data_IF_846691056792
#
_entry.id   IF_846691056792
#
_cell.length_a   1.000
_cell.length_b   1.000
_cell.length_c   1.000
_cell.angle_alpha   90.00
_cell.angle_beta   90.00
_cell.angle_gamma   90.00
#
_symmetry.space_group_name_H-M   'P 1'
#
loop_
_entity.id
_entity.type
_entity.pdbx_description
1 polymer ?
#
# COMPACT_ATOMS: atom_id res chain seq x y z
N UNK A 1 -46.03 -73.30 26.36
CA UNK A 1 -45.51 -72.10 26.87
C UNK A 1 -44.43 -72.03 27.58
N UNK A 2 -42.86 -71.36 26.98
CA UNK A 2 -43.62 -69.66 26.40
C UNK A 2 -43.13 -68.56 27.52
N UNK A 3 -41.81 -68.23 27.61
CA UNK A 3 -40.88 -67.94 26.83
C UNK A 3 -39.98 -67.89 27.82
N UNK A 4 -38.70 -67.73 27.22
CA UNK A 4 -37.11 -66.60 27.79
C UNK A 4 -36.88 -65.33 27.21
N UNK A 5 -36.65 -64.64 27.98
CA UNK A 5 -36.58 -63.32 27.37
C UNK A 5 -34.71 -63.03 28.00
N UNK A 6 -33.86 -62.84 26.80
CA UNK A 6 -32.97 -62.85 26.59
C UNK A 6 -32.39 -61.09 26.96
N UNK A 7 -31.34 -60.45 27.62
CA UNK A 7 -30.80 -59.55 27.76
C UNK A 7 -31.28 -58.32 27.01
N UNK A 8 -31.36 -56.54 27.04
CA UNK A 8 -30.95 -56.08 25.75
C UNK A 8 -29.45 -55.71 25.59
N UNK A 9 -29.16 -55.99 24.43
CA UNK A 9 -27.43 -55.37 24.03
C UNK A 9 -27.20 -54.21 23.94
N UNK A 10 -25.58 -54.11 24.80
CA UNK A 10 -24.80 -52.93 24.09
C UNK A 10 -24.97 -52.81 22.25
N UNK A 11 -25.44 -51.20 22.13
CA UNK A 11 -25.35 -50.93 20.70
C UNK A 11 -25.64 -49.31 20.72
N UNK A 12 -25.09 -48.42 20.49
CA UNK A 12 -23.87 -48.38 19.77
C UNK A 12 -24.01 -46.42 19.80
N UNK A 13 -23.74 -45.60 19.44
CA UNK A 13 -23.14 -44.65 19.03
C UNK A 13 -24.42 -43.68 18.05
N UNK A 14 -24.72 -42.95 19.07
CA UNK A 14 -25.64 -41.52 18.40
C UNK A 14 -25.28 -40.24 18.88
N UNK A 15 -24.12 -40.05 18.83
CA UNK A 15 -23.28 -38.96 18.54
C UNK A 15 -23.73 -37.90 17.90
N UNK A 16 -24.94 -37.51 18.24
CA UNK A 16 -25.90 -36.65 17.34
C UNK A 16 -24.61 -35.40 16.98
N UNK A 17 -25.20 -35.63 15.87
CA UNK A 17 -24.03 -34.72 14.47
C UNK A 17 -25.25 -33.05 14.69
N UNK A 18 -26.13 -33.30 14.96
CA UNK A 18 -27.04 -31.84 15.92
C UNK A 18 -26.14 -31.32 16.83
N UNK A 19 -25.55 -31.78 17.69
CA UNK A 19 -24.84 -31.23 18.88
C UNK A 19 -23.32 -30.36 18.99
N UNK A 20 -22.98 -31.24 17.39
CA UNK A 20 -21.87 -30.86 17.24
C UNK A 20 -21.72 -29.27 15.94
N UNK A 21 -23.43 -29.20 16.28
CA UNK A 21 -23.96 -28.03 15.05
C UNK A 21 -24.22 -26.54 16.46
N UNK A 22 -24.47 -27.14 17.38
CA UNK A 22 -25.09 -26.24 18.78
C UNK A 22 -23.61 -26.11 19.66
N UNK A 23 -22.68 -25.44 19.14
CA UNK A 23 -21.62 -25.17 19.90
C UNK A 23 -21.98 -23.63 20.82
N UNK A 24 -21.43 -23.46 22.16
CA UNK A 24 -21.95 -22.29 21.97
C UNK A 24 -21.17 -21.16 21.22
N UNK A 25 -21.68 -19.93 21.19
CA UNK A 25 -20.96 -18.44 20.27
C UNK A 25 -19.26 -18.12 20.87
N UNK A 26 -19.16 -18.75 22.09
CA UNK A 26 -17.82 -18.55 22.01
C UNK A 26 -16.78 -19.55 21.73
N UNK A 27 -16.98 -20.82 21.76
CA UNK A 27 -16.91 -22.03 21.43
C UNK A 27 -15.89 -22.02 19.89
N UNK A 28 -16.98 -21.15 18.86
CA UNK A 28 -17.03 -21.11 17.38
C UNK A 28 -15.98 -20.10 17.26
N UNK A 29 -16.31 -19.07 17.74
CA UNK A 29 -15.24 -18.02 18.05
C UNK A 29 -13.91 -18.27 18.22
N UNK A 30 -13.55 -19.03 19.45
CA UNK A 30 -12.27 -19.54 20.00
C UNK A 30 -11.65 -20.78 18.91
N UNK A 31 -12.65 -21.95 17.84
CA UNK A 31 -12.39 -21.94 17.32
C UNK A 31 -11.91 -21.65 15.83
N UNK A 32 -12.29 -20.57 15.52
CA UNK A 32 -11.99 -19.48 14.46
C UNK A 32 -11.13 -18.29 14.60
N UNK A 33 -10.83 -18.03 15.98
CA UNK A 33 -9.67 -17.33 16.11
C UNK A 33 -8.58 -18.28 15.73
N UNK A 34 -8.28 -19.35 16.49
CA UNK A 34 -7.38 -20.12 16.45
C UNK A 34 -6.92 -20.44 14.68
N UNK A 35 -8.04 -21.17 14.00
CA UNK A 35 -7.43 -21.01 13.06
C UNK A 35 -7.13 -19.77 11.84
N UNK A 36 -7.41 -18.66 12.72
CA UNK A 36 -6.73 -17.39 11.85
C UNK A 36 -5.15 -17.65 12.12
N UNK A 37 -5.32 -17.23 13.97
CA UNK A 37 -3.65 -17.42 13.82
C UNK A 37 -2.86 -18.33 13.36
N UNK A 38 -3.09 -19.56 12.79
CA UNK A 38 -2.21 -20.74 11.97
C UNK A 38 -1.98 -19.76 10.30
N UNK A 39 -2.68 -18.88 10.19
CA UNK A 39 -2.90 -18.31 8.81
C UNK A 39 -1.97 -16.97 8.92
N UNK A 40 -1.37 -16.78 10.08
CA UNK A 40 -1.01 -15.34 10.07
C UNK A 40 -0.02 -15.42 11.20
N UNK A 41 1.29 -14.38 10.89
CA UNK A 41 2.29 -14.83 11.42
C UNK A 41 1.99 -14.03 13.17
N UNK A 42 3.29 -14.68 14.04
CA UNK A 42 3.08 -14.58 15.24
C UNK A 42 2.62 -13.25 15.84
N UNK A 43 3.47 -12.01 15.52
CA UNK A 43 3.18 -10.76 15.88
C UNK A 43 2.40 -9.55 15.59
N UNK A 44 0.83 -11.12 14.88
CA UNK A 44 -0.28 -9.89 14.72
C UNK A 44 -1.42 -11.05 15.67
N UNK A 45 -1.08 -11.97 16.24
CA UNK A 45 -1.74 -12.77 17.10
C UNK A 45 -2.89 -12.20 18.14
N UNK A 46 -2.14 -10.90 19.27
CA UNK A 46 -2.93 -10.04 20.19
C UNK A 46 -3.34 -9.38 19.37
N UNK A 47 -3.11 -9.13 17.86
CA UNK A 47 -4.10 -7.80 17.18
C UNK A 47 -5.69 -8.40 16.77
N UNK A 48 -5.21 -10.11 16.54
CA UNK A 48 -6.56 -11.10 16.43
C UNK A 48 -7.43 -11.04 17.75
N UNK A 49 -6.74 -11.66 18.74
CA UNK A 49 -7.06 -11.48 20.10
C UNK A 49 -7.90 -10.47 20.40
N UNK A 50 -7.55 -9.21 20.06
CA UNK A 50 -8.25 -7.76 20.56
C UNK A 50 -9.59 -7.83 19.23
N UNK A 51 -9.52 -8.02 18.25
CA UNK A 51 -10.40 -8.21 17.20
C UNK A 51 -11.43 -8.80 17.41
N UNK A 52 -11.21 -10.37 17.78
CA UNK A 52 -12.06 -11.46 18.65
C UNK A 52 -13.09 -10.86 19.89
N UNK A 53 -12.35 -9.99 20.61
CA UNK A 53 -13.55 -9.91 21.74
C UNK A 53 -14.49 -8.22 21.55
N UNK A 54 -14.16 -7.96 19.81
CA UNK A 54 -14.68 -6.80 19.41
C UNK A 54 -16.40 -6.76 19.61
N UNK A 55 -16.99 -5.64 20.31
CA UNK A 55 -18.53 -5.69 20.20
C UNK A 55 -18.60 -4.08 19.66
N UNK A 56 -19.50 -4.34 18.39
CA UNK A 56 -20.13 -3.15 17.74
C UNK A 56 -21.30 -2.37 19.20
N UNK A 57 -20.49 -1.28 19.12
CA UNK A 57 -21.65 -0.65 20.26
C UNK A 57 -22.69 0.44 20.09
N UNK A 58 -23.84 -0.59 20.98
CA UNK A 58 -24.95 -0.04 19.91
C UNK A 58 -25.83 -1.24 19.76
N UNK A 59 -25.15 -2.10 19.44
CA UNK A 59 -25.65 -3.85 18.64
C UNK A 59 -26.13 -4.42 19.92
N UNK A 60 -27.56 -4.48 20.04
CA UNK A 60 -28.52 -5.19 20.82
C UNK A 60 -28.78 -6.82 20.67
N UNK A 61 -27.93 -7.09 19.28
CA UNK A 61 -27.58 -8.70 18.72
C UNK A 61 -26.06 -9.03 19.46
N UNK A 62 -25.90 -10.00 20.26
CA UNK A 62 -24.46 -10.14 20.58
C UNK A 62 -24.11 -11.35 19.73
N UNK A 63 -24.72 -11.56 18.84
CA UNK A 63 -24.27 -12.55 17.37
C UNK A 63 -23.77 -12.13 16.20
N UNK A 64 -23.28 -10.22 16.23
CA UNK A 64 -22.09 -10.34 15.26
C UNK A 64 -20.87 -10.04 15.75
N UNK A 65 -20.57 -11.26 15.75
CA UNK A 65 -19.13 -11.49 16.03
C UNK A 65 -18.19 -11.10 14.84
N UNK A 66 -16.86 -10.95 14.80
CA UNK A 66 -16.38 -10.36 13.67
C UNK A 66 -15.48 -11.73 13.23
N UNK A 67 -16.13 -11.41 11.40
CA UNK A 67 -15.29 -12.98 10.88
C UNK A 67 -13.54 -13.20 10.73
N UNK A 68 -13.84 -14.19 11.64
CA UNK A 68 -12.17 -14.12 11.41
C UNK A 68 -11.32 -14.79 10.20
N UNK A 69 -11.92 -15.43 9.64
CA UNK A 69 -11.43 -15.81 7.90
C UNK A 69 -10.96 -14.42 7.32
N UNK A 70 -11.93 -13.67 7.16
CA UNK A 70 -11.87 -11.84 6.71
C UNK A 70 -10.55 -11.06 7.27
N UNK A 71 -11.04 -11.45 8.56
CA UNK A 71 -9.78 -10.97 9.35
C UNK A 71 -8.25 -10.92 9.23
N UNK A 72 -8.10 -12.56 8.95
CA UNK A 72 -6.91 -13.29 8.77
C UNK A 72 -6.58 -12.66 7.19
N UNK A 73 -7.33 -13.09 6.23
CA UNK A 73 -7.22 -12.37 4.93
C UNK A 73 -6.74 -10.89 5.06
N UNK A 74 -7.57 -10.06 5.76
CA UNK A 74 -6.78 -8.59 5.51
C UNK A 74 -5.37 -8.41 6.23
N UNK A 75 -5.36 -9.15 7.49
CA UNK A 75 -3.77 -9.17 8.37
C UNK A 75 -3.10 -9.87 7.34
N UNK A 76 -3.38 -10.70 6.50
CA UNK A 76 -2.00 -11.44 5.54
C UNK A 76 -1.82 -10.58 4.47
N UNK A 77 -2.84 -9.86 3.74
CA UNK A 77 -3.10 -8.74 2.70
C UNK A 77 -2.01 -8.04 3.04
N UNK A 78 -2.26 -7.26 5.01
CA UNK A 78 -1.06 -6.42 5.29
C UNK A 78 0.25 -6.79 5.57
N UNK A 79 0.59 -8.24 5.65
CA UNK A 79 1.70 -8.71 5.78
C UNK A 79 2.31 -8.65 4.92
N UNK A 80 1.77 -9.24 3.50
CA UNK A 80 2.96 -9.03 2.22
C UNK A 80 3.40 -7.43 1.63
N UNK A 81 2.67 -6.74 2.33
CA UNK A 81 2.70 -5.57 1.52
C UNK A 81 3.40 -4.76 2.93
N UNK A 82 3.28 -4.61 4.06
CA UNK A 82 3.63 -3.45 5.27
C UNK A 82 5.50 -4.45 5.03
N UNK A 83 6.39 -3.43 5.12
CA UNK A 83 7.92 -3.96 5.42
C UNK A 83 8.24 -3.92 6.66
N UNK A 84 9.02 -5.19 6.84
CA UNK A 84 9.26 -6.03 7.93
C UNK A 84 10.12 -5.14 8.73
N UNK A 85 10.90 -3.95 8.44
CA UNK A 85 12.08 -3.41 9.30
C UNK A 85 11.04 -1.93 9.71
N UNK A 86 9.71 -1.84 9.46
CA UNK A 86 9.01 -0.44 9.67
C UNK A 86 9.27 0.10 10.94
N UNK A 87 9.41 -0.54 11.54
CA UNK A 87 9.61 0.06 13.28
C UNK A 87 11.18 0.95 13.39
N UNK A 88 12.23 -0.13 12.67
CA UNK A 88 13.41 0.38 12.76
C UNK A 88 13.85 1.31 12.27
N UNK A 89 13.07 1.86 10.33
CA UNK A 89 13.33 2.60 9.87
C UNK A 89 12.20 3.71 10.25
N UNK A 90 11.25 3.63 11.14
CA UNK A 90 10.57 4.78 11.50
C UNK A 90 11.52 5.44 12.96
N UNK A 91 12.15 4.93 13.27
CA UNK A 91 13.08 5.16 14.47
C UNK A 91 14.62 5.86 13.97
N UNK A 92 14.87 5.38 12.80
CA UNK A 92 15.77 6.12 12.59
C UNK A 92 15.48 7.54 11.88
N UNK A 93 14.76 7.71 11.22
CA UNK A 93 14.22 8.42 10.21
C UNK A 93 13.09 9.37 10.15
N UNK A 94 11.99 9.09 11.06
CA UNK A 94 10.82 9.89 11.19
C UNK A 94 11.01 10.97 12.20
N UNK A 95 12.30 11.26 12.81
CA UNK A 95 12.53 12.48 13.89
C UNK A 95 13.37 13.29 13.17
N UNK A 96 14.29 13.30 12.44
CA UNK A 96 14.75 13.88 11.57
C UNK A 96 13.87 14.48 10.34
N UNK A 97 13.21 13.67 9.52
CA UNK A 97 12.20 14.29 9.03
C UNK A 97 11.22 14.63 9.06
N UNK A 98 10.82 14.60 10.39
CA UNK A 98 10.03 15.83 11.20
C UNK A 98 10.54 17.35 11.50
N UNK A 99 11.75 17.72 12.20
CA UNK A 99 12.52 18.86 12.14
C UNK A 99 13.03 19.07 10.72
N UNK A 100 14.12 18.15 10.11
CA UNK A 100 14.08 19.14 8.39
C UNK A 100 13.53 19.17 6.95
N UNK A 101 12.05 18.23 7.24
CA UNK A 101 11.44 17.50 6.02
C UNK A 101 12.60 16.75 5.47
N UNK A 102 11.50 15.82 4.47
CA UNK A 102 11.55 14.52 4.13
C UNK A 102 12.75 14.91 2.75
N UNK A 103 12.92 16.42 2.28
CA UNK A 103 13.97 16.52 1.03
C UNK A 103 14.67 17.03 2.13
N UNK A 104 16.69 17.33 2.60
CA UNK A 104 16.83 18.38 3.19
C UNK A 104 17.30 19.32 1.50
N UNK A 105 16.86 20.57 1.78
CA UNK A 105 17.22 21.97 1.00
C UNK A 105 18.39 21.46 -0.12
N UNK A 106 18.63 20.17 -0.79
CA UNK A 106 19.61 20.36 -2.40
C UNK A 106 19.39 21.36 -2.79
N UNK A 107 20.39 22.83 -2.39
CA UNK A 107 20.66 23.83 -3.57
C UNK A 107 20.12 25.05 -3.39
N UNK A 108 20.67 25.90 -1.87
CA UNK A 108 19.95 27.01 -2.35
C UNK A 108 20.16 27.56 -3.97
N UNK A 109 19.75 27.43 -4.83
CA UNK A 109 19.60 28.45 -6.26
C UNK A 109 18.32 29.14 -6.09
N UNK A 110 18.21 30.52 -6.20
CA UNK A 110 17.00 31.36 -6.40
C UNK A 110 16.62 31.52 -7.43
N UNK A 111 16.47 30.40 -8.51
CA UNK A 111 15.67 30.98 -9.52
C UNK A 111 15.08 29.47 -10.48
N UNK A 112 14.22 29.07 -11.06
CA UNK A 112 13.57 28.22 -10.52
C UNK A 112 12.70 27.32 -9.88
N UNK A 113 11.35 27.69 -10.34
CA UNK A 113 10.02 26.88 -9.08
C UNK A 113 10.55 25.71 -9.09
N UNK A 114 10.62 25.89 -7.29
CA UNK A 114 11.60 24.36 -6.79
C UNK A 114 10.55 23.04 -6.58
N UNK A 115 9.73 22.91 -7.32
CA UNK A 115 9.02 22.10 -7.92
C UNK A 115 9.44 21.34 -9.08
N UNK A 116 9.97 21.95 -10.13
CA UNK A 116 10.47 21.66 -11.40
C UNK A 116 11.76 20.58 -11.50
N UNK A 117 12.52 21.35 -10.83
CA UNK A 117 14.01 20.96 -10.90
C UNK A 117 14.13 19.30 -10.47
N UNK A 118 13.51 19.52 -9.45
CA UNK A 118 13.95 18.42 -7.99
C UNK A 118 12.83 17.03 -8.55
N UNK A 119 12.41 17.20 -9.48
CA UNK A 119 11.60 15.99 -9.66
C UNK A 119 12.12 15.14 -10.46
N UNK A 120 13.17 15.67 -11.49
CA UNK A 120 14.02 14.85 -12.74
C UNK A 120 15.29 14.20 -11.57
N UNK A 121 15.81 15.08 -11.10
CA UNK A 121 17.10 14.65 -10.48
C UNK A 121 17.40 14.27 -8.84
N UNK A 122 15.73 14.17 -8.11
CA UNK A 122 15.69 13.32 -7.06
C UNK A 122 15.11 12.20 -7.29
N UNK A 123 14.68 12.13 -8.48
CA UNK A 123 14.32 10.34 -9.62
C UNK A 123 15.30 9.20 -9.01
N UNK A 124 16.42 9.39 -9.29
CA UNK A 124 18.10 9.15 -9.42
C UNK A 124 18.73 9.18 -8.35
N UNK A 125 18.80 10.13 -7.56
CA UNK A 125 19.40 10.46 -6.37
C UNK A 125 19.34 9.76 -5.63
N UNK A 126 20.58 8.69 -5.01
CA UNK A 126 20.86 7.93 -4.05
C UNK A 126 21.27 9.17 -2.45
N UNK A 127 20.44 9.50 -2.19
CA UNK A 127 20.62 10.86 -1.00
C UNK A 127 21.36 9.90 0.21
N UNK A 128 20.51 8.49 0.50
CA UNK A 128 20.63 7.61 2.07
C UNK A 128 21.87 6.91 1.60
N UNK A 129 22.56 6.23 2.54
CA UNK A 129 22.97 4.86 2.52
C UNK A 129 22.21 3.45 2.63
N UNK A 130 21.17 4.21 3.21
CA UNK A 130 19.88 2.91 3.38
C UNK A 130 18.97 2.99 2.36
N UNK A 131 18.87 2.00 1.28
CA UNK A 131 18.18 1.86 -0.03
C UNK A 131 17.10 1.83 0.05
N UNK A 132 16.18 1.34 1.68
CA UNK A 132 14.93 1.88 1.72
C UNK A 132 14.47 3.40 1.72
N UNK A 133 15.24 3.78 2.23
CA UNK A 133 14.94 5.74 2.19
C UNK A 133 15.08 5.70 0.87
N UNK A 134 16.01 5.70 -0.07
CA UNK A 134 16.01 5.95 -1.37
C UNK A 134 14.66 5.41 -1.92
N UNK A 135 13.90 4.19 -1.83
CA UNK A 135 12.97 3.80 -2.72
C UNK A 135 12.11 4.52 -2.42
N UNK A 136 11.81 5.12 -1.06
CA UNK A 136 10.56 6.06 -0.40
C UNK A 136 11.03 7.20 -1.30
N UNK A 137 11.61 7.75 -1.32
CA UNK A 137 12.42 9.29 -1.79
C UNK A 137 11.70 9.01 -3.57
N UNK A 138 11.81 8.38 -3.93
CA UNK A 138 11.85 7.66 -5.71
C UNK A 138 10.24 8.18 -5.71
N UNK A 139 9.43 7.02 -4.61
CA UNK A 139 8.01 7.13 -4.68
C UNK A 139 7.29 8.42 -5.00
N UNK A 140 7.30 9.14 -3.66
CA UNK A 140 7.60 10.33 -3.94
C UNK A 140 7.80 11.01 -5.04
N UNK A 141 9.00 11.42 -5.15
CA UNK A 141 9.16 11.52 -6.42
C UNK A 141 7.93 11.84 -7.80
N UNK A 142 7.85 10.54 -7.63
CA UNK A 142 7.47 9.97 -9.28
C UNK A 142 5.77 10.55 -8.68
N UNK A 143 5.47 10.23 -7.79
CA UNK A 143 3.73 10.81 -7.24
C UNK A 143 4.07 12.09 -7.56
N UNK A 144 5.08 13.28 -7.12
CA UNK A 144 4.75 14.57 -7.52
C UNK A 144 5.36 14.90 -8.79
N UNK A 145 5.67 14.33 -9.63
CA UNK A 145 6.00 14.37 -11.09
C UNK A 145 4.49 14.17 -11.50
N UNK A 146 3.66 12.87 -10.85
CA UNK A 146 2.72 12.82 -11.67
C UNK A 146 1.28 13.78 -11.90
N UNK A 147 1.38 14.66 -10.43
CA UNK A 147 0.66 15.43 -10.25
C UNK A 147 1.30 16.96 -10.93
N UNK A 148 2.66 17.21 -10.89
CA UNK A 148 3.18 18.27 -11.90
C UNK A 148 2.62 18.03 -13.38
N UNK A 149 2.91 16.95 -13.69
CA UNK A 149 1.92 16.78 -14.83
C UNK A 149 0.78 16.57 -15.11
N UNK A 150 -0.25 16.81 -14.47
CA UNK A 150 -1.83 16.89 -14.41
C UNK A 150 -2.08 18.61 -14.36
N UNK A 151 -0.90 19.32 -13.73
CA UNK A 151 -1.59 20.54 -13.47
C UNK A 151 -1.04 21.16 -14.83
N UNK A 152 0.42 20.65 -15.26
CA UNK A 152 0.37 21.05 -17.07
C UNK A 152 -0.74 20.54 -17.79
N UNK A 153 -1.43 19.41 -17.25
CA UNK A 153 -2.23 19.43 -18.50
C UNK A 153 -3.76 20.26 -18.45
N UNK A 154 -4.08 20.35 -16.86
CA UNK A 154 -5.06 21.81 -16.92
C UNK A 154 -4.52 22.94 -17.11
N UNK A 155 -3.20 23.24 -16.93
CA UNK A 155 -2.76 24.98 -17.35
C UNK A 155 -2.62 24.52 -19.03
N UNK A 156 -3.02 23.63 -19.62
CA UNK A 156 -2.14 23.53 -21.17
C UNK A 156 -3.56 24.41 -22.24
N UNK A 157 -3.20 25.21 -23.20
CA UNK A 157 -4.09 25.87 -23.96
C UNK A 157 -4.64 24.22 -24.98
N UNK A 158 -5.65 24.82 -25.12
CA UNK A 158 -6.62 23.66 -25.76
C UNK A 158 -6.31 23.80 -27.51
N UNK A 159 -5.62 24.83 -27.55
CA UNK A 159 -5.14 25.10 -28.90
C UNK A 159 -3.91 24.21 -28.99
N UNK A 160 -3.68 22.85 -29.59
CA UNK A 160 -3.38 21.82 -29.77
C UNK A 160 -2.32 22.39 -30.95
N UNK A 161 -1.06 22.14 -31.46
CA UNK A 161 -0.09 22.11 -32.50
C UNK A 161 -0.65 20.95 -32.95
N UNK A 162 -0.93 20.83 -34.50
CA UNK A 162 -1.43 19.81 -35.11
C UNK A 162 -0.67 18.68 -34.98
N UNK A 163 -1.60 17.61 -34.78
CA UNK A 163 -0.64 16.12 -34.78
C UNK A 163 -0.08 16.03 -33.62
N UNK A 164 -0.04 17.07 -32.24
CA UNK A 164 0.36 16.43 -31.14
C UNK A 164 -1.04 16.68 -29.56
N UNK A 165 -0.95 15.39 -29.37
CA UNK A 165 -1.75 15.69 -28.34
C UNK A 165 -1.45 16.47 -27.00
N UNK A 166 -2.42 16.49 -25.90
CA UNK A 166 -2.51 17.37 -24.94
C UNK A 166 -1.58 16.69 -23.94
N UNK A 167 -1.33 15.28 -23.83
CA UNK A 167 -1.11 14.45 -22.87
C UNK A 167 0.64 14.79 -23.34
N UNK A 168 1.29 14.58 -24.61
CA UNK A 168 2.31 14.64 -25.38
C UNK A 168 3.09 16.34 -24.56
N UNK A 169 2.00 16.97 -25.04
CA UNK A 169 2.27 18.90 -25.08
C UNK A 169 3.02 18.88 -23.67
N UNK A 170 1.70 18.40 -22.57
CA UNK A 170 2.25 18.68 -20.92
C UNK A 170 3.96 18.01 -20.49
N UNK A 171 3.74 16.95 -21.03
CA UNK A 171 4.92 16.46 -20.84
C UNK A 171 6.31 16.89 -21.68
N UNK A 172 6.25 17.20 -22.38
CA UNK A 172 6.99 18.32 -23.09
C UNK A 172 7.60 19.74 -22.59
N UNK A 173 6.14 19.85 -21.90
CA UNK A 173 6.43 21.22 -21.33
C UNK A 173 7.22 20.89 -20.05
N UNK A 174 6.72 19.94 -19.08
CA UNK A 174 7.56 19.37 -18.04
C UNK A 174 9.08 19.11 -18.13
N UNK A 175 9.50 18.34 -18.99
CA UNK A 175 10.69 18.00 -19.19
C UNK A 175 11.65 19.37 -19.97
N UNK A 176 11.14 20.72 -20.69
CA UNK A 176 11.43 21.72 -20.65
C UNK A 176 11.79 22.46 -19.88
N UNK A 177 10.99 22.21 -18.41
CA UNK A 177 11.46 22.92 -17.17
C UNK A 177 12.06 22.30 -16.09
N UNK A 178 12.17 20.91 -16.81
CA UNK A 178 13.18 20.31 -15.70
C UNK A 178 14.43 20.09 -16.21
N UNK A 179 14.93 20.24 -17.29
CA UNK A 179 16.24 20.04 -18.27
C UNK A 179 16.59 21.93 -18.60
N UNK A 180 17.47 22.54 -18.29
CA UNK A 180 17.80 23.52 -18.34
C UNK A 180 18.53 24.02 -19.99
N UNK A 181 19.03 22.47 -20.53
CA UNK A 181 19.59 22.54 -21.33
C UNK A 181 18.79 21.36 -22.63
N UNK A 182 17.29 21.54 -22.37
CA UNK A 182 16.69 20.93 -23.28
C UNK A 182 16.58 21.01 -24.78
N UNK A 183 16.69 22.65 -25.02
CA UNK A 183 16.63 22.85 -26.87
C UNK A 183 18.16 22.36 -27.13
N UNK A 184 18.90 22.11 -26.70
CA UNK A 184 20.48 21.81 -27.30
C UNK A 184 20.12 20.15 -27.04
N UNK A 185 19.72 19.04 -26.53
CA UNK A 185 19.84 17.84 -26.77
C UNK A 185 19.30 17.29 -28.21
N UNK A 186 19.76 15.97 -28.66
CA UNK A 186 19.75 15.47 -29.93
C UNK A 186 18.35 14.88 -29.43
N UNK A 187 17.46 14.56 -30.47
CA UNK A 187 15.98 14.22 -30.91
C UNK A 187 16.11 12.84 -30.14
N UNK A 188 17.14 11.94 -30.11
CA UNK A 188 17.30 10.32 -29.69
C UNK A 188 17.70 10.85 -27.83
N UNK A 189 18.02 11.43 -27.45
CA UNK A 189 18.23 12.55 -26.24
C UNK A 189 17.22 12.30 -25.52
N UNK A 190 16.18 13.35 -26.48
CA UNK A 190 14.94 13.95 -25.82
C UNK A 190 14.16 12.75 -25.99
N UNK A 191 14.14 11.92 -26.49
CA UNK A 191 13.02 10.31 -26.90
C UNK A 191 13.33 9.73 -25.56
N UNK A 192 14.65 9.27 -25.58
CA UNK A 192 15.01 8.79 -24.26
C UNK A 192 14.56 9.02 -22.95
N UNK A 193 14.59 10.29 -22.89
CA UNK A 193 13.85 11.43 -21.74
C UNK A 193 12.75 11.46 -21.66
N UNK A 194 11.84 11.28 -22.93
CA UNK A 194 10.21 11.06 -22.99
C UNK A 194 10.05 9.77 -22.21
N UNK A 195 10.44 9.15 -22.50
CA UNK A 195 10.00 7.32 -22.48
C UNK A 195 10.33 7.12 -20.93
N UNK A 196 11.31 7.43 -20.38
CA UNK A 196 11.47 7.61 -18.85
C UNK A 196 10.89 8.44 -18.40
N UNK A 197 10.40 9.65 -18.52
CA UNK A 197 8.95 10.16 -18.06
C UNK A 197 7.82 9.79 -17.83
N UNK A 198 7.40 9.28 -18.76
CA UNK A 198 6.02 8.33 -19.18
C UNK A 198 6.16 7.35 -18.22
N UNK A 199 7.16 6.49 -18.12
CA UNK A 199 7.71 5.22 -17.16
C UNK A 199 7.18 5.72 -15.98
N UNK A 200 7.77 6.87 -15.56
CA UNK A 200 7.97 7.01 -14.15
C UNK A 200 6.82 7.62 -13.37
N UNK A 201 5.98 8.59 -14.60
CA UNK A 201 4.42 9.20 -14.93
C UNK A 201 3.30 8.01 -14.34
N UNK A 202 3.27 7.33 -14.92
CA UNK A 202 2.48 5.57 -14.83
C UNK A 202 2.85 5.06 -13.47
N UNK A 203 3.84 4.80 -12.93
CA UNK A 203 4.39 4.56 -11.78
C UNK A 203 3.95 5.63 -10.64
N UNK A 204 3.91 6.75 -10.39
CA UNK A 204 3.58 7.69 -10.04
C UNK A 204 1.98 7.67 -10.20
N UNK A 205 1.57 7.89 -10.76
CA UNK A 205 -0.23 7.64 -11.19
C UNK A 205 -0.70 6.50 -9.96
N UNK A 206 0.10 5.30 -10.46
CA UNK A 206 -0.46 4.29 -9.52
C UNK A 206 0.08 4.45 -8.09
N UNK A 207 0.92 4.95 -7.61
CA UNK A 207 1.07 5.35 -6.39
C UNK A 207 0.10 6.07 -5.81
N UNK A 208 -0.59 6.75 -6.27
CA UNK A 208 -1.45 7.72 -6.32
C UNK A 208 -2.81 7.37 -6.34
N UNK A 209 -2.90 6.30 -7.01
CA UNK A 209 -4.44 5.55 -6.69
C UNK A 209 -4.80 5.26 -5.44
N UNK A 210 -3.14 4.29 -5.31
CA UNK A 210 -3.72 3.59 -3.67
C UNK A 210 -3.51 4.82 -2.49
N UNK A 211 -2.64 5.80 -3.03
CA UNK A 211 -2.93 6.78 -1.67
C UNK A 211 -4.27 7.46 -1.37
N UNK A 212 -5.42 7.27 -2.12
CA UNK A 212 -6.29 7.75 -2.19
C UNK A 212 -7.03 6.74 -1.39
N UNK A 213 -6.51 5.49 -1.54
CA UNK A 213 -7.74 4.86 -0.57
C UNK A 213 -7.26 4.09 0.73
N UNK A 214 -5.84 4.41 0.81
CA UNK A 214 -4.91 4.11 1.84
C UNK A 214 -4.58 5.13 3.11
N UNK A 215 -4.40 6.30 1.82
CA UNK A 215 -3.67 7.36 2.59
C UNK A 215 -1.80 7.59 2.64
N UNK A 216 -1.74 8.70 2.35
CA UNK A 216 -0.09 9.15 2.30
C UNK A 216 1.03 7.94 3.06
N UNK A 217 0.88 7.16 3.80
CA UNK A 217 1.39 6.62 4.58
C UNK A 217 1.66 5.14 4.02
N UNK A 218 1.26 4.64 3.01
CA UNK A 218 1.29 3.72 2.44
C UNK A 218 2.70 3.31 1.69
N UNK A 219 2.99 5.13 1.29
CA UNK A 219 4.62 5.30 0.62
C UNK A 219 5.99 4.49 1.67
N UNK A 220 5.07 5.14 2.85
CA UNK A 220 6.35 4.53 3.59
C UNK A 220 6.40 3.15 4.45
N UNK A 221 4.89 2.88 4.60
CA UNK A 221 4.87 1.58 5.21
C UNK A 221 5.09 0.20 4.20
N UNK A 222 4.86 0.45 2.83
CA UNK A 222 5.18 -0.55 2.23
C UNK A 222 6.92 -1.08 1.46
N UNK A 223 7.13 -2.36 1.80
CA UNK A 223 8.13 -2.99 1.20
C UNK A 223 8.39 -2.59 -0.34
N UNK A 224 9.88 -2.72 -0.91
CA UNK A 224 10.18 -2.41 -1.69
C UNK A 224 9.67 -3.15 -2.96
N UNK A 225 9.02 -4.44 -2.36
CA UNK A 225 8.23 -5.47 -3.49
C UNK A 225 7.44 -4.85 -4.16
N UNK A 226 6.66 -3.97 -3.31
CA UNK A 226 5.26 -3.40 -3.94
C UNK A 226 5.52 -2.68 -4.93
N UNK A 227 7.05 -1.70 -5.04
CA UNK A 227 7.10 -1.47 -7.13
C UNK A 227 7.29 -1.85 -7.74
N UNK A 228 7.27 -3.83 -7.95
CA UNK A 228 7.28 -4.51 -8.69
C UNK A 228 5.71 -4.66 -9.45
N UNK A 229 4.40 -4.37 -8.40
CA UNK A 229 3.26 -4.38 -8.79
C UNK A 229 2.86 -2.82 -9.12
N UNK A 230 3.97 -1.80 -9.34
CA UNK A 230 3.26 -0.66 -9.80
C UNK A 230 4.13 -0.40 -11.25
#
# INVERSE_FOLDING_TARGET
>A
MGGAQSPPATAAEGNDIFDMLNLPSDYQTTAALEAAKKDVEPRYHQGLETMSQYRVPGSINPAVTPDMGKIALVVRAGQAVVRGDLLEFLDKYLVGWLKEGLWQPLLTHPVVSALSMQCADLVEAELYDDRMANILMRRLAWVRLYYWHDEQMKASPRKLEPGVGLETQAANLCLQKAYVNWEQWSQEDKQTARDKFHARKRVGRRWCELVQYLGPGILITCGADMDAHM
#
